data_IF_495104442516
#
_entry.id   IF_495104442516
#
_cell.length_a   1.000
_cell.length_b   1.000
_cell.length_c   1.000
_cell.angle_alpha   90.00
_cell.angle_beta   90.00
_cell.angle_gamma   90.00
#
_symmetry.space_group_name_H-M   'P 1'
#
loop_
_entity.id
_entity.type
_entity.pdbx_description
1 polymer ?
#
# COMPACT_ATOMS: atom_id res chain seq x y z
N UNK A 1 -5.16 13.39 10.05
CA UNK A 1 -3.59 13.44 9.48
C UNK A 1 -3.17 14.25 8.34
N UNK A 2 -4.00 14.47 7.41
CA UNK A 2 -3.74 15.28 6.25
C UNK A 2 -2.69 16.60 6.71
N UNK A 3 -3.91 17.63 7.93
CA UNK A 3 -3.27 19.04 8.58
C UNK A 3 -2.29 18.98 9.45
N UNK A 4 -1.62 17.74 9.32
CA UNK A 4 -0.45 17.30 10.60
C UNK A 4 0.43 17.33 9.66
N UNK A 5 0.41 16.32 8.32
CA UNK A 5 1.32 15.99 7.40
C UNK A 5 1.68 17.42 6.77
N UNK A 6 0.80 18.11 6.31
CA UNK A 6 1.33 19.26 5.45
C UNK A 6 2.40 20.52 6.23
N UNK A 7 2.02 20.52 7.73
CA UNK A 7 2.67 21.45 8.46
C UNK A 7 4.28 20.50 8.58
N UNK A 8 4.16 19.34 8.29
CA UNK A 8 6.05 18.69 9.17
C UNK A 8 6.90 18.31 7.67
N UNK A 9 5.95 17.77 6.51
CA UNK A 9 6.10 17.59 5.08
C UNK A 9 7.06 18.71 4.57
N UNK A 10 7.32 19.84 5.38
CA UNK A 10 8.53 20.62 5.17
C UNK A 10 10.12 20.45 6.23
N UNK A 11 9.88 20.17 7.13
CA UNK A 11 10.58 19.78 7.73
C UNK A 11 11.52 18.75 7.73
N UNK A 12 12.97 19.18 8.08
CA UNK A 12 14.08 17.91 8.05
C UNK A 12 14.21 17.13 9.01
N UNK A 13 13.04 17.26 10.07
CA UNK A 13 12.85 16.11 11.03
C UNK A 13 11.25 15.16 11.02
N UNK A 14 10.98 15.57 9.57
CA UNK A 14 9.59 14.39 8.72
C UNK A 14 9.78 13.33 8.91
N UNK A 15 8.97 12.16 9.20
CA UNK A 15 9.56 10.69 9.47
C UNK A 15 9.44 10.52 8.24
N UNK A 16 10.20 9.22 7.99
CA UNK A 16 10.71 8.82 6.40
C UNK A 16 9.25 8.23 5.90
N UNK A 17 8.34 7.98 6.37
CA UNK A 17 7.01 7.48 6.14
C UNK A 17 6.45 8.52 5.53
N UNK A 18 6.77 9.67 5.46
CA UNK A 18 6.32 10.81 4.69
C UNK A 18 7.16 11.97 3.71
N UNK A 19 8.35 12.06 4.19
CA UNK A 19 9.52 12.70 3.43
C UNK A 19 10.03 11.44 2.41
N UNK A 20 9.96 10.20 2.18
CA UNK A 20 10.44 9.35 1.78
C UNK A 20 11.78 8.87 2.04
N UNK A 21 12.34 8.02 0.88
CA UNK A 21 14.03 7.86 1.42
C UNK A 21 14.85 9.04 0.61
N UNK A 22 14.61 9.86 -0.09
CA UNK A 22 14.69 10.79 -0.93
C UNK A 22 15.29 9.96 -2.15
N UNK A 23 14.78 8.83 -2.24
CA UNK A 23 14.76 8.30 -3.53
C UNK A 23 13.78 7.78 -4.16
N UNK A 24 13.41 7.36 -5.53
CA UNK A 24 12.76 6.32 -6.16
C UNK A 24 12.43 5.35 -6.64
N UNK A 25 13.72 4.57 -6.95
CA UNK A 25 14.57 3.77 -7.28
C UNK A 25 14.23 2.43 -7.08
N UNK A 26 13.48 1.94 -6.05
CA UNK A 26 13.35 0.67 -5.32
C UNK A 26 11.50 0.56 -5.46
N UNK A 27 10.88 -0.18 -6.13
CA UNK A 27 9.55 -0.02 -5.71
C UNK A 27 8.70 -1.49 -5.30
N UNK A 28 8.06 -1.41 -4.20
CA UNK A 28 7.32 -2.66 -3.91
C UNK A 28 5.97 -2.28 -3.95
N UNK A 29 5.66 -3.44 -5.04
CA UNK A 29 4.17 -3.70 -5.12
C UNK A 29 3.39 -4.77 -4.21
N UNK A 30 2.75 -4.31 -3.84
CA UNK A 30 1.48 -5.56 -2.82
C UNK A 30 0.54 -5.78 -3.57
N UNK A 31 0.40 -6.89 -4.02
CA UNK A 31 -0.59 -7.15 -5.00
C UNK A 31 -2.01 -7.68 -4.34
N UNK A 32 -3.12 -7.43 -4.10
CA UNK A 32 -3.73 -7.65 -3.04
C UNK A 32 -5.02 -8.47 -3.84
N UNK A 33 -4.99 -9.66 -3.87
CA UNK A 33 -6.32 -10.61 -4.47
C UNK A 33 -6.94 -11.76 -3.73
N UNK A 34 -8.16 -12.26 -4.04
CA UNK A 34 -8.47 -13.43 -3.34
C UNK A 34 -8.05 -14.67 -3.17
N UNK A 35 -8.23 -15.49 -2.26
CA UNK A 35 -7.97 -16.70 -1.76
C UNK A 35 -8.81 -17.78 -3.00
N UNK A 36 -9.73 -17.62 -3.76
CA UNK A 36 -10.47 -18.44 -4.33
C UNK A 36 -10.40 -17.47 -5.69
N UNK A 37 -11.06 -18.40 -6.76
CA UNK A 37 -11.88 -17.59 -7.84
C UNK A 37 -13.24 -17.97 -8.01
N UNK A 38 -13.64 -17.65 -9.61
CA UNK A 38 -15.02 -18.03 -9.87
C UNK A 38 -15.72 -16.94 -9.37
N UNK A 39 -14.88 -15.56 -9.89
CA UNK A 39 -15.46 -14.00 -9.33
C UNK A 39 -14.83 -13.53 -10.43
N UNK A 40 -15.48 -13.44 -11.84
CA UNK A 40 -14.74 -13.23 -13.24
C UNK A 40 -13.84 -12.24 -13.18
N UNK A 41 -14.11 -10.80 -13.43
CA UNK A 41 -12.65 -10.32 -14.03
C UNK A 41 -11.40 -9.75 -12.63
N UNK A 42 -12.54 -9.92 -11.36
CA UNK A 42 -11.74 -9.50 -10.07
C UNK A 42 -10.26 -9.71 -9.73
N UNK A 43 -10.10 -10.40 -9.78
CA UNK A 43 -8.54 -11.02 -9.39
C UNK A 43 -7.65 -11.22 -10.83
N UNK A 44 -7.92 -10.86 -12.19
CA UNK A 44 -7.39 -11.08 -13.75
C UNK A 44 -7.53 -8.92 -13.54
N UNK A 45 -8.11 -8.40 -12.95
CA UNK A 45 -8.32 -6.97 -13.62
C UNK A 45 -6.96 -6.34 -12.53
N UNK A 46 -7.25 -6.42 -11.25
CA UNK A 46 -5.97 -6.56 -10.13
C UNK A 46 -4.55 -6.58 -10.18
N UNK A 47 -4.65 -7.97 -11.27
CA UNK A 47 -2.89 -8.57 -11.26
C UNK A 47 -2.70 -7.57 -12.44
N UNK A 48 -3.54 -7.82 -13.98
CA UNK A 48 -3.23 -7.00 -14.92
C UNK A 48 -2.57 -5.33 -14.45
N UNK A 49 -3.33 -4.85 -13.96
CA UNK A 49 -2.78 -3.16 -13.23
C UNK A 49 -1.39 -3.45 -12.60
N UNK A 50 -0.97 -4.34 -11.73
CA UNK A 50 -0.16 -4.37 -10.79
C UNK A 50 0.92 -5.04 -12.61
N UNK A 51 1.16 -5.19 -13.07
CA UNK A 51 1.75 -5.88 -14.42
C UNK A 51 2.00 -4.62 -14.92
N UNK A 52 1.20 -4.27 -15.55
CA UNK A 52 1.14 -3.37 -16.52
C UNK A 52 2.03 -1.48 -15.54
N UNK A 53 1.81 -1.29 -14.23
CA UNK A 53 2.26 -0.40 -13.11
C UNK A 53 3.85 -1.29 -13.35
N UNK A 54 4.69 -2.49 -13.07
CA UNK A 54 5.83 -3.16 -13.15
C UNK A 54 6.46 -2.99 -14.34
N UNK A 55 5.95 -3.20 -15.42
CA UNK A 55 6.53 -3.38 -16.39
C UNK A 55 6.62 -1.43 -16.69
N UNK A 56 6.01 -0.68 -16.43
CA UNK A 56 6.25 1.23 -16.95
C UNK A 56 7.31 1.15 -16.37
N UNK A 57 7.43 0.74 -14.59
CA UNK A 57 8.98 0.93 -13.96
C UNK A 57 9.70 0.39 -14.31
N UNK A 58 9.47 -0.89 -15.08
CA UNK A 58 11.39 -1.67 -15.37
C UNK A 58 11.53 -0.73 -16.23
N UNK A 59 10.82 -0.47 -17.39
CA UNK A 59 10.47 0.38 -18.53
C UNK A 59 11.63 1.49 -18.07
N UNK A 60 11.51 2.47 -17.09
CA UNK A 60 12.08 3.36 -16.61
C UNK A 60 13.55 3.10 -16.22
N UNK A 61 13.19 1.95 -16.04
CA UNK A 61 14.86 1.51 -15.30
C UNK A 61 15.09 1.16 -13.69
N UNK A 62 14.03 1.04 -13.31
CA UNK A 62 13.31 1.16 -11.73
C UNK A 62 13.37 -0.12 -11.59
N UNK A 63 14.23 -0.49 -9.83
CA UNK A 63 13.92 -1.87 -9.55
C UNK A 63 12.72 -2.21 -9.04
N UNK A 64 12.02 -3.40 -9.67
CA UNK A 64 10.50 -3.84 -8.85
C UNK A 64 10.93 -5.28 -7.83
N UNK A 65 10.14 -4.54 -6.94
CA UNK A 65 9.44 -5.91 -5.95
C UNK A 65 8.23 -6.11 -5.54
N UNK A 66 7.78 -7.32 -5.58
CA UNK A 66 6.20 -8.18 -5.50
C UNK A 66 6.21 -8.63 -4.39
N UNK A 67 5.55 -8.36 -3.64
CA UNK A 67 4.68 -9.32 -2.68
C UNK A 67 3.21 -9.66 -2.71
N UNK A 68 2.98 -10.56 -2.58
CA UNK A 68 1.14 -10.66 -2.91
C UNK A 68 0.52 -11.42 -1.86
N UNK A 69 -0.94 -10.85 -1.77
CA UNK A 69 -1.78 -11.08 -0.88
C UNK A 69 -2.94 -11.92 -1.53
N UNK A 70 -3.18 -13.76 -1.12
CA UNK A 70 -4.14 -14.02 -1.84
C UNK A 70 -3.77 -14.83 -2.64
N UNK A 71 -3.82 -16.09 -3.27
CA UNK A 71 -3.62 -17.05 -4.06
C UNK A 71 -3.85 -16.82 -5.44
N UNK A 72 -4.90 -15.91 -5.99
CA UNK A 72 -4.84 -15.82 -7.42
C UNK A 72 -3.86 -14.62 -7.91
N UNK A 73 -3.20 -14.20 -7.00
CA UNK A 73 -2.43 -12.15 -7.70
C UNK A 73 -1.05 -13.42 -7.88
N UNK A 74 -0.75 -14.29 -6.42
CA UNK A 74 0.85 -15.29 -6.79
C UNK A 74 0.74 -16.03 -7.50
N UNK A 75 -0.20 -16.50 -8.48
CA UNK A 75 0.15 -17.57 -9.71
C UNK A 75 -0.01 -17.10 -10.76
N UNK A 76 -0.33 -15.48 -11.05
CA UNK A 76 -0.16 -14.42 -12.29
C UNK A 76 1.08 -13.76 -12.13
N UNK A 77 1.52 -13.49 -11.20
CA UNK A 77 2.86 -12.43 -10.66
C UNK A 77 3.92 -14.00 -10.73
N UNK A 78 4.18 -14.95 -10.61
CA UNK A 78 4.85 -16.03 -10.40
C UNK A 78 4.79 -16.40 -12.00
N UNK A 79 4.17 -16.47 -12.48
CA UNK A 79 4.28 -17.01 -13.69
C UNK A 79 4.95 -15.85 -14.30
N UNK A 80 4.60 -14.67 -14.56
CA UNK A 80 5.06 -13.54 -16.04
C UNK A 80 6.23 -12.61 -15.14
N UNK A 81 6.27 -12.46 -13.68
CA UNK A 81 7.26 -11.40 -12.77
C UNK A 81 7.70 -12.41 -12.25
N UNK A 82 7.79 -13.68 -12.08
CA UNK A 82 8.48 -14.15 -10.97
C UNK A 82 9.65 -13.62 -10.79
N UNK A 83 10.37 -13.11 -11.86
CA UNK A 83 12.35 -12.22 -10.90
C UNK A 83 11.88 -11.55 -10.01
N UNK A 84 11.05 -11.01 -10.14
CA UNK A 84 10.49 -10.01 -9.15
C UNK A 84 9.73 -9.80 -7.57
N UNK A 85 9.18 -11.41 -7.28
CA UNK A 85 8.19 -12.02 -6.37
C UNK A 85 9.11 -12.26 -5.64
N UNK A 86 9.03 -11.87 -4.51
CA UNK A 86 9.28 -11.93 -3.11
C UNK A 86 8.80 -12.60 -2.34
N UNK A 87 7.42 -12.79 -2.21
CA UNK A 87 6.55 -13.17 -0.83
C UNK A 87 4.85 -13.45 -1.23
N UNK A 88 4.66 -14.43 -0.59
CA UNK A 88 3.37 -14.43 -0.47
C UNK A 88 2.85 -14.40 0.66
N UNK A 89 1.61 -14.35 1.21
CA UNK A 89 0.73 -13.88 1.83
C UNK A 89 -0.02 -14.89 2.05
N UNK A 90 -0.60 -16.03 2.73
CA UNK A 90 -1.79 -16.83 2.38
C UNK A 90 -2.91 -16.06 3.68
N UNK A 91 -4.03 -16.04 2.89
CA UNK A 91 -5.15 -15.81 3.41
C UNK A 91 -6.03 -17.00 3.54
N UNK A 92 -5.81 -18.26 3.00
CA UNK A 92 -6.57 -19.29 2.80
C UNK A 92 -7.56 -20.07 4.21
N UNK A 93 -6.38 -20.10 5.34
CA UNK A 93 -6.87 -20.09 6.74
C UNK A 93 -7.82 -19.16 7.43
N UNK A 94 -8.50 -17.73 6.93
CA UNK A 94 -8.68 -16.78 7.67
C UNK A 94 -9.82 -16.80 7.33
N UNK A 95 -10.84 -17.01 7.71
CA UNK A 95 -12.27 -16.84 7.21
C UNK A 95 -13.05 -15.76 7.23
N UNK A 96 -12.61 -14.53 7.98
CA UNK A 96 -13.00 -13.31 8.29
C UNK A 96 -11.33 -12.37 8.11
N UNK A 97 -11.42 -11.24 7.34
CA UNK A 97 -10.51 -10.21 7.29
C UNK A 97 -10.75 -9.50 8.75
N UNK A 98 -9.60 -9.05 9.77
CA UNK A 98 -9.71 -8.20 10.53
C UNK A 98 -8.32 -7.44 10.52
N UNK A 99 -8.58 -6.38 11.28
CA UNK A 99 -7.35 -5.35 11.25
C UNK A 99 -5.74 -6.30 11.76
N UNK A 100 -6.05 -7.46 13.05
CA UNK A 100 -4.84 -8.00 12.76
C UNK A 100 -3.99 -8.63 11.60
N UNK A 101 -4.72 -8.76 10.74
CA UNK A 101 -4.48 -9.66 9.90
C UNK A 101 -3.14 -8.11 8.31
N UNK A 102 -4.43 -7.64 8.77
CA UNK A 102 -3.82 -5.88 8.18
C UNK A 102 -2.31 -5.72 8.46
N UNK A 103 -2.74 -5.25 10.08
CA UNK A 103 -1.52 -4.97 10.57
C UNK A 103 -0.02 -5.86 10.83
N UNK A 104 -0.27 -6.85 10.96
CA UNK A 104 0.89 -8.33 9.86
C UNK A 104 1.60 -7.94 8.94
N UNK A 105 1.06 -7.68 7.95
CA UNK A 105 0.95 -7.18 6.61
C UNK A 105 1.56 -5.83 6.74
N UNK A 106 1.46 -5.11 7.57
CA UNK A 106 1.55 -3.51 7.45
C UNK A 106 3.36 -3.62 7.78
N UNK A 107 3.50 -4.41 9.01
CA UNK A 107 4.49 -4.49 9.99
C UNK A 107 5.32 -5.07 9.13
N UNK A 108 5.29 -6.43 7.99
CA UNK A 108 6.46 -6.79 7.32
C UNK A 108 6.35 -5.74 6.36
N UNK A 109 6.04 -4.75 5.52
CA UNK A 109 6.03 -3.90 4.60
C UNK A 109 6.96 -2.45 5.69
N UNK A 110 6.97 -1.92 6.75
CA UNK A 110 7.48 -1.35 7.24
C UNK A 110 8.87 -1.96 7.97
N UNK A 111 9.04 -2.78 8.26
CA UNK A 111 10.61 -3.88 8.57
C UNK A 111 10.83 -3.41 6.97
N UNK A 112 10.83 -3.77 6.09
CA UNK A 112 11.51 -3.93 5.06
C UNK A 112 11.57 -2.38 4.37
N UNK A 113 10.88 -1.63 4.86
CA UNK A 113 11.26 -0.28 4.61
C UNK A 113 12.39 0.70 5.46
N UNK A 114 12.06 0.05 6.83
CA UNK A 114 13.25 0.65 7.49
C UNK A 114 14.61 -0.09 7.09
N UNK A 115 14.50 -0.75 6.64
CA UNK A 115 15.92 -1.72 6.58
C UNK A 115 16.06 -1.26 5.18
N UNK A 116 15.66 -0.18 4.45
CA UNK A 116 16.11 0.13 3.40
C UNK A 116 15.69 -0.21 1.74
N UNK A 117 15.01 -1.12 2.09
CA UNK A 117 14.89 -2.50 0.67
C UNK A 117 13.86 -2.19 -0.44
N UNK A 118 12.83 -0.73 0.06
CA UNK A 118 12.63 -0.82 -1.24
C UNK A 118 12.33 1.29 -0.43
N UNK A 119 12.42 2.08 -1.84
CA UNK A 119 11.45 3.72 -1.54
C UNK A 119 10.27 3.82 -1.53
N UNK A 120 9.29 3.02 -2.34
CA UNK A 120 8.28 3.63 -2.66
C UNK A 120 7.11 1.93 -2.37
N UNK A 121 5.83 2.25 -1.38
CA UNK A 121 5.30 0.57 -2.03
C UNK A 121 3.95 0.90 -1.98
N UNK A 122 3.21 0.59 -3.32
CA UNK A 122 2.12 1.11 -3.73
C UNK A 122 1.36 -0.30 -3.65
N UNK A 123 -0.29 -0.24 -3.15
CA UNK A 123 -1.03 -1.58 -2.77
C UNK A 123 -1.81 -1.46 -3.99
N UNK A 124 -2.24 -2.81 -4.89
CA UNK A 124 -2.68 -2.76 -5.56
C UNK A 124 -4.02 -3.81 -5.34
N UNK A 125 -5.54 -3.27 -5.36
CA UNK A 125 -6.48 -3.92 -4.83
C UNK A 125 -7.91 -3.55 -5.78
N UNK A 126 -9.17 -3.82 -5.64
CA UNK A 126 -10.42 -3.39 -6.34
C UNK A 126 -10.99 -2.59 -5.29
N UNK A 127 -11.57 -1.42 -5.66
CA UNK A 127 -12.47 -0.49 -4.92
C UNK A 127 -13.55 -0.71 -5.36
N UNK A 128 -14.91 -0.96 -4.07
CA UNK A 128 -16.13 -1.60 -4.50
C UNK A 128 -16.65 -0.07 -4.95
N UNK A 129 -17.49 -0.31 -5.97
CA UNK A 129 -18.22 1.05 -6.61
C UNK A 129 -19.39 0.46 -5.93
N UNK A 130 -19.91 -1.03 -7.08
CA UNK A 130 -21.48 -1.47 -6.87
C UNK A 130 -21.12 -3.23 -7.24
N UNK A 131 -22.51 -3.63 -7.35
CA UNK A 131 -21.87 -4.85 -7.25
C UNK A 131 -21.48 -5.75 -8.38
N UNK A 132 -21.76 -4.91 -9.80
CA UNK A 132 -21.35 -5.08 -11.07
C UNK A 132 -20.22 -4.64 -11.37
N UNK A 133 -19.34 -3.40 -10.50
CA UNK A 133 -17.97 -2.29 -11.18
C UNK A 133 -17.58 -2.87 -9.91
N UNK A 134 -16.34 -2.98 -10.31
CA UNK A 134 -15.09 -2.84 -8.93
C UNK A 134 -14.09 -2.63 -9.76
N UNK A 135 -13.18 -1.05 -9.25
CA UNK A 135 -12.05 -0.99 -10.27
C UNK A 135 -10.94 -1.05 -9.54
N UNK A 136 -9.97 -2.01 -10.65
CA UNK A 136 -8.74 -2.08 -10.02
C UNK A 136 -7.75 -0.55 -9.26
N UNK A 137 -7.33 -0.60 -8.50
CA UNK A 137 -6.81 0.66 -8.08
C UNK A 137 -5.81 0.81 -7.10
N UNK A 138 -4.63 1.08 -8.06
CA UNK A 138 -2.94 1.17 -6.77
C UNK A 138 -2.88 2.70 -6.48
N UNK A 139 -2.66 2.21 -5.12
CA UNK A 139 -3.00 3.25 -4.14
C UNK A 139 -1.30 3.40 -3.35
N UNK A 140 -0.33 4.48 -3.63
CA UNK A 140 0.89 4.52 -2.78
C UNK A 140 0.76 5.00 -1.27
N UNK A 141 0.98 3.72 -0.53
CA UNK A 141 0.89 4.02 1.23
C UNK A 141 2.28 4.18 1.83
N UNK A 142 3.62 4.27 0.87
CA UNK A 142 4.48 4.70 1.24
C UNK A 142 5.66 5.57 -0.22
N UNK A 143 6.09 6.25 0.00
CA UNK A 143 5.40 7.65 0.89
C UNK A 143 4.18 8.11 1.36
N UNK A 144 3.76 8.13 2.28
CA UNK A 144 2.22 8.60 2.68
C UNK A 144 1.90 10.21 1.60
N UNK A 145 1.43 10.02 0.69
CA UNK A 145 0.73 11.19 0.19
C UNK A 145 -0.69 11.46 0.68
N UNK A 146 -0.79 12.80 1.27
CA UNK A 146 -1.76 13.28 1.73
C UNK A 146 -2.31 14.66 0.46
N UNK A 147 -3.61 14.26 -0.03
CA UNK A 147 -4.09 15.69 -0.89
C UNK A 147 -3.96 16.65 0.23
N UNK A 148 -3.52 17.85 -0.68
CA UNK A 148 -3.31 18.80 0.16
C UNK A 148 -4.57 19.89 -0.07
N UNK A 149 -5.46 19.57 0.44
CA UNK A 149 -6.55 20.44 0.83
C UNK A 149 -6.26 22.00 1.32
N UNK A 150 -6.65 22.56 0.46
CA UNK A 150 -5.97 23.90 0.17
C UNK A 150 -7.18 24.49 1.10
N UNK A 151 -8.39 24.13 1.06
CA UNK A 151 -9.54 24.78 1.87
C UNK A 151 -9.53 24.56 3.62
N UNK A 152 -8.82 23.55 3.90
CA UNK A 152 -8.68 22.89 5.01
C UNK A 152 -7.99 24.13 6.05
N UNK A 153 -8.39 24.66 6.60
CA UNK A 153 -7.80 25.94 7.90
C UNK A 153 -6.35 25.22 8.70
N UNK A 154 -5.76 25.31 8.61
CA UNK A 154 -4.84 24.37 9.36
C UNK A 154 -4.91 24.75 10.84
N UNK A 155 -5.46 23.65 11.24
CA UNK A 155 -6.98 24.17 12.86
C UNK A 155 -4.84 23.35 13.51
N UNK A 156 -4.68 24.69 14.76
CA UNK A 156 -4.23 25.29 15.50
C UNK A 156 -4.63 24.14 16.72
N UNK A 157 -4.13 23.14 16.53
CA UNK A 157 -3.90 22.30 17.65
C UNK A 157 -2.18 22.04 18.84
N UNK A 158 -2.52 22.08 19.44
CA UNK A 158 -1.53 21.85 20.36
C UNK A 158 -0.89 20.31 20.50
N UNK A 159 0.13 19.91 20.45
CA UNK A 159 0.24 18.86 19.90
C UNK A 159 1.42 18.47 21.09
N UNK A 160 1.39 17.40 22.15
CA UNK A 160 2.45 16.92 22.83
C UNK A 160 2.67 15.22 22.54
N UNK A 161 3.82 15.20 23.04
CA UNK A 161 5.59 15.87 22.98
C UNK A 161 5.77 17.02 21.29
N UNK A 162 5.61 16.53 20.47
CA UNK A 162 5.89 17.49 18.74
C UNK A 162 4.93 16.84 18.02
N UNK A 163 4.54 17.91 16.95
CA UNK A 163 4.10 17.02 15.97
C UNK A 163 4.48 16.00 15.06
N UNK A 164 6.04 16.05 15.02
CA UNK A 164 6.89 15.18 14.54
C UNK A 164 6.54 13.70 15.07
N UNK A 165 6.51 13.96 16.55
CA UNK A 165 6.41 12.54 17.39
C UNK A 165 5.36 12.06 17.48
N UNK A 166 4.22 12.74 16.94
CA UNK A 166 2.76 12.31 17.01
C UNK A 166 2.92 11.51 15.26
N UNK A 167 3.11 12.26 14.35
CA UNK A 167 3.03 12.15 13.14
C UNK A 167 4.37 10.63 13.35
N UNK A 168 4.87 10.52 13.63
CA UNK A 168 5.76 9.41 14.00
C UNK A 168 4.95 7.98 14.52
N UNK A 169 4.46 7.96 15.33
CA UNK A 169 3.32 6.88 15.19
C UNK A 169 2.00 7.08 14.95
N UNK A 170 1.48 7.81 14.29
CA UNK A 170 0.36 7.80 13.72
C UNK A 170 0.67 7.32 12.03
N UNK A 171 1.58 7.71 11.69
CA UNK A 171 1.64 6.93 10.26
C UNK A 171 2.12 5.36 9.57
N UNK A 172 2.73 4.64 10.77
CA UNK A 172 2.63 3.06 10.86
C UNK A 172 1.42 2.46 10.73
N UNK A 173 0.53 3.47 11.53
CA UNK A 173 -1.07 3.04 11.69
C UNK A 173 -1.98 3.61 11.03
N UNK A 174 -1.42 4.47 9.88
CA UNK A 174 -2.23 5.08 8.69
C UNK A 174 -1.77 3.62 7.62
N UNK A 175 -0.70 3.36 7.54
CA UNK A 175 -0.54 1.99 6.55
C UNK A 175 -1.08 1.24 7.12
N UNK A 176 -0.91 0.55 7.84
CA UNK A 176 -1.90 -0.69 8.83
C UNK A 176 -3.37 -0.39 8.05
N UNK A 177 -3.99 1.06 8.34
CA UNK A 177 -5.18 1.24 8.20
C UNK A 177 -5.80 1.11 6.56
N UNK A 178 -5.16 1.95 5.84
CA UNK A 178 -4.89 1.72 4.52
C UNK A 178 -5.16 0.03 4.00
N UNK A 179 -4.01 -0.36 4.34
CA UNK A 179 -3.75 -2.21 3.95
C UNK A 179 -5.66 -2.56 4.70
N UNK A 180 -5.43 -2.26 5.62
CA UNK A 180 -6.77 -2.95 6.15
C UNK A 180 -8.28 -2.33 5.10
N UNK A 181 -8.05 -1.44 4.97
CA UNK A 181 -9.39 -0.92 3.85
C UNK A 181 -9.36 -1.53 2.64
N UNK A 182 -8.25 -1.65 2.11
CA UNK A 182 -7.86 -2.49 1.07
C UNK A 182 -8.31 -3.57 1.07
N UNK A 183 -8.19 -4.56 1.94
CA UNK A 183 -8.62 -5.90 2.05
C UNK A 183 -10.04 -6.18 2.29
N UNK A 184 -10.65 -5.04 2.87
CA UNK A 184 -12.04 -5.04 3.30
C UNK A 184 -13.05 -4.72 2.11
N UNK A 185 -12.42 -3.92 1.06
CA UNK A 185 -13.03 -3.34 -0.38
C UNK A 185 -12.87 -4.89 -1.25
N UNK A 186 -11.56 -5.62 -1.20
CA UNK A 186 -11.69 -6.57 -2.28
C UNK A 186 -12.23 -8.03 -1.33
N UNK A 187 -12.79 -7.82 0.42
CA UNK A 187 -13.84 -8.94 -0.05
C UNK A 187 -15.29 -8.72 0.45
N UNK A 188 -15.38 -7.11 -0.13
CA UNK A 188 -16.98 -6.92 -0.59
C UNK A 188 -17.04 -6.92 -1.95
N UNK A 189 -16.11 -6.80 -2.87
CA UNK A 189 -16.16 -6.64 -4.42
C UNK A 189 -16.41 -7.77 -4.62
#
# INVERSE_FOLDING_TARGET
>A
MAGLASGAAGSAAAPKLLSGTGSDQTHLLVVMTAERGLCGGFNGNIAKLARAHAQKLLAQGKTVKIITVGKKGRDVIKRELGEHFIEHVDLSAVKRISYANAQSIAKDVLVKFDAGEFDVATIFFARFENVVSQHPTALQVIPAQFEADESAEAALYDYEPSEEAVLADLLPRGVATQIFAALLENAAS
#
